data_IF_026005685512
#
_entry.id   IF_026005685512
#
_cell.length_a   1.000
_cell.length_b   1.000
_cell.length_c   1.000
_cell.angle_alpha   90.00
_cell.angle_beta   90.00
_cell.angle_gamma   90.00
#
_symmetry.space_group_name_H-M   'P 1'
#
loop_
_entity.id
_entity.type
_entity.pdbx_description
1 polymer ?
#
# COMPACT_ATOMS: atom_id res chain seq x y z
N UNK A 1 -0.40 -2.50 47.65
CA UNK A 1 0.37 -3.76 47.37
C UNK A 1 1.77 -2.62 46.68
N UNK A 2 2.40 -2.37 46.58
CA UNK A 2 3.93 -1.92 46.35
C UNK A 2 3.84 -2.74 45.19
N UNK A 3 4.37 -1.19 44.39
CA UNK A 3 4.65 -1.31 43.09
C UNK A 3 6.34 -1.71 43.12
N UNK A 4 6.77 -2.92 42.81
CA UNK A 4 8.29 -2.79 42.49
C UNK A 4 8.69 -1.97 41.65
N UNK A 5 9.37 -1.20 41.73
CA UNK A 5 9.99 -0.26 41.19
C UNK A 5 11.49 -0.44 40.31
N UNK A 6 11.70 -1.43 39.72
CA UNK A 6 12.75 -1.95 39.30
C UNK A 6 12.56 -1.87 37.68
N UNK A 7 12.25 -1.30 36.92
CA UNK A 7 11.81 -1.36 35.31
C UNK A 7 13.58 -1.39 34.70
N UNK A 8 14.58 -2.26 35.04
CA UNK A 8 15.81 -1.82 34.60
C UNK A 8 15.93 -1.99 33.23
N UNK A 9 16.25 -0.65 32.49
CA UNK A 9 16.59 -0.30 31.44
C UNK A 9 16.92 -1.54 30.49
N UNK A 10 17.40 -1.49 29.24
CA UNK A 10 18.10 -2.48 28.22
C UNK A 10 18.95 -1.62 27.82
N UNK A 11 19.96 -2.24 26.91
CA UNK A 11 20.68 -2.30 26.10
C UNK A 11 20.51 -2.96 24.68
N UNK A 12 20.33 -2.21 23.82
CA UNK A 12 20.01 -2.77 22.27
C UNK A 12 20.91 -2.29 21.44
N UNK A 13 20.77 -3.12 20.31
CA UNK A 13 22.10 -2.80 18.80
C UNK A 13 20.56 -2.21 17.93
N UNK A 14 20.49 -1.01 17.21
CA UNK A 14 19.73 -0.88 16.67
C UNK A 14 20.08 -1.55 15.23
N UNK A 15 19.13 -1.13 13.87
CA UNK A 15 19.43 -1.27 12.61
C UNK A 15 20.30 -0.90 11.80
N UNK A 16 20.66 0.26 12.24
CA UNK A 16 21.77 0.83 11.91
C UNK A 16 23.62 0.16 12.37
N UNK A 17 23.21 -0.51 13.21
CA UNK A 17 24.47 -1.01 14.03
C UNK A 17 24.63 -0.16 15.61
N UNK A 18 24.11 0.62 16.07
CA UNK A 18 24.20 1.42 16.81
C UNK A 18 24.16 1.10 18.23
N UNK A 19 24.47 0.97 19.33
CA UNK A 19 24.28 0.43 20.79
C UNK A 19 23.59 2.08 21.51
N UNK A 20 22.58 1.74 21.87
CA UNK A 20 21.58 2.43 22.44
C UNK A 20 21.47 1.72 23.87
N UNK A 21 21.58 2.51 25.28
CA UNK A 21 21.15 1.97 26.15
C UNK A 21 20.15 3.13 27.51
N UNK A 22 19.31 2.36 27.03
CA UNK A 22 17.59 2.83 27.67
C UNK A 22 17.99 2.52 29.20
N UNK A 23 18.12 3.82 29.53
CA UNK A 23 17.87 3.64 31.32
C UNK A 23 16.98 3.05 32.39
N UNK A 24 15.57 3.50 31.52
CA UNK A 24 14.52 2.93 31.92
C UNK A 24 13.67 2.92 30.99
N UNK A 25 12.41 2.05 31.31
CA UNK A 25 11.51 1.35 30.10
C UNK A 25 10.77 2.86 29.48
N UNK A 26 10.67 3.37 27.94
CA UNK A 26 9.96 4.57 27.87
C UNK A 26 8.67 4.56 27.86
N UNK A 27 7.80 5.70 28.35
CA UNK A 27 6.67 5.81 28.70
C UNK A 27 5.67 6.72 27.42
N UNK A 28 6.96 7.57 26.45
CA UNK A 28 6.38 8.49 25.49
C UNK A 28 7.33 8.22 24.51
N UNK A 29 6.92 7.46 23.41
CA UNK A 29 7.31 7.56 22.18
C UNK A 29 6.82 8.38 21.36
N UNK A 30 7.99 8.70 20.76
CA UNK A 30 7.55 9.81 19.30
C UNK A 30 8.16 8.36 18.27
N UNK A 31 7.06 8.36 17.14
CA UNK A 31 7.33 7.53 15.99
C UNK A 31 7.61 8.45 15.06
N UNK A 32 8.76 8.45 13.86
CA UNK A 32 9.10 9.38 12.66
C UNK A 32 8.99 8.54 11.57
N UNK A 33 8.46 7.56 11.52
CA UNK A 33 8.06 7.01 10.38
C UNK A 33 6.57 5.75 10.27
N UNK A 34 5.89 5.95 9.26
CA UNK A 34 4.37 5.54 9.41
C UNK A 34 4.49 3.66 9.74
N UNK A 35 5.41 3.20 9.25
CA UNK A 35 5.80 1.65 9.62
C UNK A 35 6.18 1.19 11.09
N UNK A 36 6.93 2.34 11.62
CA UNK A 36 7.42 2.27 12.80
C UNK A 36 6.12 2.15 13.85
N UNK A 37 5.14 2.99 13.38
CA UNK A 37 3.85 3.60 13.73
C UNK A 37 2.85 2.30 13.75
N UNK A 38 2.67 2.10 13.01
CA UNK A 38 1.87 0.64 13.00
C UNK A 38 2.42 -0.45 13.45
N UNK A 39 3.88 -0.63 13.92
CA UNK A 39 4.29 -2.22 14.75
C UNK A 39 3.69 -1.34 15.83
N UNK A 40 3.67 -0.38 16.56
CA UNK A 40 3.23 0.20 17.91
C UNK A 40 1.61 -0.48 18.27
N UNK A 41 1.47 0.25 16.68
CA UNK A 41 -0.27 -0.22 17.28
C UNK A 41 -0.84 -1.54 17.40
N UNK A 42 0.21 -2.45 15.88
CA UNK A 42 -0.06 -3.67 16.05
C UNK A 42 0.45 -4.57 17.83
N UNK A 43 1.13 -4.19 18.11
CA UNK A 43 1.36 -4.39 19.85
C UNK A 43 0.46 -4.18 20.65
N UNK A 44 -0.62 -3.31 20.50
CA UNK A 44 -1.09 -2.80 21.30
C UNK A 44 -0.50 -1.69 22.14
N UNK A 45 0.80 -0.90 22.07
CA UNK A 45 1.39 -0.68 22.35
C UNK A 45 0.98 1.10 22.15
N UNK A 46 0.09 1.65 21.66
CA UNK A 46 -0.48 3.22 21.25
C UNK A 46 -0.52 3.75 22.33
N UNK A 47 -0.42 3.31 23.22
CA UNK A 47 -0.79 4.44 24.60
C UNK A 47 0.53 5.17 25.14
N UNK A 48 1.56 4.40 24.44
CA UNK A 48 2.72 5.15 24.52
C UNK A 48 3.47 5.72 23.44
N UNK A 49 2.39 6.30 22.37
CA UNK A 49 2.81 7.06 21.38
C UNK A 49 2.68 8.19 21.86
N UNK A 50 3.40 9.62 21.61
CA UNK A 50 3.18 10.87 22.05
C UNK A 50 3.11 11.87 21.13
N UNK A 51 3.57 11.19 19.68
CA UNK A 51 3.83 11.91 19.00
C UNK A 51 3.98 11.15 17.56
N UNK A 52 3.89 11.44 16.53
CA UNK A 52 3.93 10.84 15.29
C UNK A 52 3.94 11.66 13.70
N UNK A 53 4.44 10.80 12.38
CA UNK A 53 4.40 11.78 11.63
C UNK A 53 3.22 12.03 10.91
N UNK A 54 3.16 12.92 10.18
CA UNK A 54 1.51 13.68 9.38
C UNK A 54 1.57 12.72 8.56
N UNK A 55 2.10 11.81 7.95
CA UNK A 55 2.01 10.43 7.02
C UNK A 55 1.82 9.36 8.13
N UNK A 56 1.60 9.16 9.40
CA UNK A 56 0.95 8.33 10.14
C UNK A 56 -0.15 8.07 9.95
N UNK A 57 -0.96 7.07 9.15
CA UNK A 57 -2.24 7.39 9.07
C UNK A 57 -2.79 5.85 8.61
N UNK A 58 -2.30 5.11 9.35
CA UNK A 58 -2.45 3.57 9.92
C UNK A 58 -2.20 3.17 10.92
N UNK A 59 -3.20 2.89 11.86
CA UNK A 59 -4.63 2.46 11.49
C UNK A 59 -5.11 3.62 11.75
N UNK A 60 -6.67 4.21 11.54
CA UNK A 60 -7.03 5.35 11.14
C UNK A 60 -7.06 5.68 12.49
N UNK A 61 -6.68 5.60 13.10
CA UNK A 61 -6.54 6.22 14.99
C UNK A 61 -5.05 7.11 15.15
N UNK A 62 -3.93 6.45 14.59
CA UNK A 62 -2.86 7.25 14.03
C UNK A 62 -2.95 8.85 13.76
N UNK A 63 -4.08 9.08 13.00
CA UNK A 63 -4.25 10.56 12.68
C UNK A 63 -4.71 11.38 14.07
N UNK A 64 -5.16 10.49 15.29
CA UNK A 64 -5.29 11.54 16.36
C UNK A 64 -4.55 11.93 17.06
N UNK A 65 -3.27 11.04 17.17
CA UNK A 65 -1.94 11.49 17.71
C UNK A 65 -1.51 12.58 17.41
N UNK A 66 -0.94 13.74 18.01
CA UNK A 66 0.07 14.72 17.93
C UNK A 66 1.32 14.78 16.88
N UNK A 67 1.06 15.24 15.99
CA UNK A 67 2.29 15.72 14.61
C UNK A 67 3.18 16.30 14.82
N UNK A 68 4.31 15.63 14.79
CA UNK A 68 5.83 16.29 14.67
C UNK A 68 6.63 16.74 13.11
N UNK A 69 5.75 16.91 12.38
CA UNK A 69 6.31 17.67 11.18
C UNK A 69 5.83 16.14 10.25
N UNK A 70 6.69 16.22 8.75
CA UNK A 70 6.87 15.53 7.64
C UNK A 70 7.77 14.17 7.93
N UNK A 71 7.67 13.33 7.17
CA UNK A 71 8.29 11.74 7.16
C UNK A 71 10.02 12.52 7.01
N UNK A 72 10.11 13.40 5.97
CA UNK A 72 11.49 14.03 5.37
C UNK A 72 11.79 15.59 6.05
N UNK A 73 10.65 16.08 7.08
CA UNK A 73 10.91 17.54 7.30
C UNK A 73 10.04 17.52 9.38
N UNK A 74 10.94 16.94 10.02
CA UNK A 74 10.83 16.59 10.76
C UNK A 74 10.88 18.12 12.33
N UNK A 75 9.92 17.76 12.72
CA UNK A 75 9.81 19.58 13.58
C UNK A 75 10.56 18.76 14.82
N UNK A 76 12.12 19.19 15.50
CA UNK A 76 12.84 19.13 16.50
C UNK A 76 11.74 20.03 17.03
N UNK A 77 11.59 21.67 16.98
CA UNK A 77 11.37 22.20 17.86
C UNK A 77 9.59 21.61 18.61
N UNK A 78 8.57 21.00 17.81
CA UNK A 78 7.84 20.26 18.20
C UNK A 78 8.25 18.99 18.97
N UNK A 79 8.92 18.06 19.37
CA UNK A 79 9.43 17.27 20.16
C UNK A 79 9.84 17.62 20.94
N UNK A 80 10.88 18.72 21.51
CA UNK A 80 11.37 19.71 22.49
C UNK A 80 10.01 19.79 23.32
N UNK A 81 8.83 20.01 22.70
CA UNK A 81 7.79 20.74 24.09
C UNK A 81 7.03 19.20 24.02
N UNK A 82 7.36 18.32 23.49
CA UNK A 82 6.55 16.55 23.62
C UNK A 82 7.54 16.54 24.66
N UNK A 83 8.56 16.14 24.73
CA UNK A 83 9.87 15.86 25.69
C UNK A 83 9.64 14.33 25.65
N UNK A 84 9.90 13.21 24.51
CA UNK A 84 9.93 11.88 24.70
C UNK A 84 11.06 11.45 25.37
N UNK A 85 10.54 10.09 25.80
CA UNK A 85 11.84 9.59 26.60
C UNK A 85 12.62 8.01 25.53
N UNK A 86 11.72 8.33 24.10
CA UNK A 86 12.70 7.13 22.74
C UNK A 86 12.09 7.67 21.95
N UNK A 87 12.81 7.96 20.41
CA UNK A 87 12.43 8.35 19.61
C UNK A 87 12.63 7.23 18.54
N UNK A 88 11.79 6.46 17.84
CA UNK A 88 11.51 5.29 16.84
C UNK A 88 12.14 6.07 15.14
N UNK A 89 12.82 5.64 14.41
CA UNK A 89 13.24 6.43 13.38
C UNK A 89 13.75 5.83 12.42
N UNK A 90 13.84 5.99 10.99
CA UNK A 90 14.28 5.16 9.89
C UNK A 90 15.59 5.92 9.67
N UNK A 91 16.47 5.48 8.19
CA UNK A 91 17.79 5.88 7.90
C UNK A 91 18.23 6.95 7.23
N UNK A 92 16.82 7.85 6.73
CA UNK A 92 16.77 8.69 6.18
C UNK A 92 17.17 10.01 7.37
N UNK A 93 17.15 9.90 8.59
CA UNK A 93 17.19 10.38 9.57
C UNK A 93 18.39 10.74 10.15
N UNK A 94 19.86 9.48 9.79
CA UNK A 94 20.43 9.31 10.50
C UNK A 94 21.99 10.36 10.43
N UNK A 95 21.80 11.17 9.30
CA UNK A 95 22.78 12.74 8.78
C UNK A 95 22.26 13.92 9.80
N UNK A 96 20.73 13.93 9.54
CA UNK A 96 20.93 15.51 9.65
C UNK A 96 19.62 15.54 10.70
N UNK A 97 18.88 14.36 10.84
CA UNK A 97 18.00 14.52 12.38
C UNK A 97 18.29 14.31 13.52
N UNK A 98 18.94 12.97 13.88
CA UNK A 98 19.35 12.05 14.60
C UNK A 98 20.50 12.83 15.85
N UNK A 99 21.84 13.32 14.98
CA UNK A 99 22.85 14.44 15.81
C UNK A 99 21.84 15.70 16.54
N UNK A 100 21.23 15.96 15.92
CA UNK A 100 20.35 17.23 16.92
C UNK A 100 19.51 16.79 17.64
N UNK A 101 18.89 15.48 17.76
CA UNK A 101 18.08 14.93 19.02
C UNK A 101 19.18 14.31 19.84
N UNK A 102 19.59 13.46 19.18
CA UNK A 102 20.98 13.21 20.55
C UNK A 102 21.55 14.59 20.90
N UNK A 103 22.03 15.24 20.36
CA UNK A 103 22.64 16.69 21.37
C UNK A 103 21.69 17.51 22.65
N UNK A 104 20.53 17.30 22.17
CA UNK A 104 19.07 17.81 22.49
C UNK A 104 18.99 15.89 24.28
N UNK A 105 19.57 15.49 24.27
CA UNK A 105 19.14 14.48 25.22
C UNK A 105 18.86 12.82 24.96
N UNK A 106 17.76 13.06 23.64
CA UNK A 106 16.79 12.09 23.26
C UNK A 106 17.19 10.90 22.88
N UNK A 107 16.89 9.81 23.65
CA UNK A 107 17.50 8.36 22.70
C UNK A 107 16.58 7.92 21.73
N UNK A 108 17.26 7.74 20.58
CA UNK A 108 17.49 7.35 19.41
C UNK A 108 17.12 5.91 18.56
N UNK A 109 16.54 5.19 18.44
CA UNK A 109 16.59 4.06 17.52
C UNK A 109 16.27 4.06 15.88
N UNK A 110 17.12 3.58 14.97
CA UNK A 110 16.97 3.72 13.75
C UNK A 110 17.02 2.14 13.48
N UNK A 111 15.62 2.13 12.78
CA UNK A 111 14.75 1.02 12.49
C UNK A 111 14.08 0.73 10.92
N UNK A 112 14.81 0.27 10.28
CA UNK A 112 14.41 -0.19 8.70
C UNK A 112 14.63 -1.21 8.20
N UNK A 113 13.46 -2.27 8.34
CA UNK A 113 14.60 -3.47 7.64
C UNK A 113 14.18 -3.72 6.25
N UNK A 114 14.93 -3.99 5.15
CA UNK A 114 14.63 -4.75 4.05
C UNK A 114 13.81 -6.28 3.76
N UNK A 115 14.69 -6.82 5.02
CA UNK A 115 13.85 -7.82 4.83
C UNK A 115 12.32 -9.00 5.68
N UNK A 116 11.71 -9.82 5.55
CA UNK A 116 10.91 -9.93 6.54
C UNK A 116 11.75 -10.24 7.60
N UNK A 117 12.76 -11.35 7.77
CA UNK A 117 13.30 -11.03 9.02
C UNK A 117 13.85 -9.81 10.00
N UNK A 118 14.20 -9.27 9.17
CA UNK A 118 14.44 -7.90 9.80
C UNK A 118 13.57 -7.09 10.25
N UNK A 119 11.85 -7.50 10.09
CA UNK A 119 11.22 -7.03 10.51
C UNK A 119 10.58 -7.24 11.47
N UNK A 120 10.27 -8.83 11.86
CA UNK A 120 10.07 -9.73 12.50
C UNK A 120 11.56 -8.72 13.93
N UNK A 121 12.77 -8.79 13.77
CA UNK A 121 13.72 -8.79 14.47
C UNK A 121 13.42 -7.25 14.88
N UNK A 122 12.84 -5.79 13.99
CA UNK A 122 12.29 -4.61 14.31
C UNK A 122 11.26 -4.64 15.50
N UNK A 123 9.91 -5.58 15.11
CA UNK A 123 8.64 -6.04 16.01
C UNK A 123 9.18 -6.24 17.95
N UNK A 124 10.58 -7.07 17.84
CA UNK A 124 10.78 -7.78 18.64
C UNK A 124 12.11 -6.91 19.38
N UNK A 125 12.30 -5.81 18.74
CA UNK A 125 13.10 -4.89 19.43
C UNK A 125 12.14 -3.55 20.46
N UNK A 126 11.23 -3.02 19.70
CA UNK A 126 10.19 -2.38 20.09
C UNK A 126 9.38 -2.50 21.10
N UNK A 127 8.95 -4.56 20.91
CA UNK A 127 8.39 -5.33 22.00
C UNK A 127 9.02 -5.40 23.46
N UNK A 128 10.71 -5.45 23.13
CA UNK A 128 11.67 -5.44 24.22
C UNK A 128 11.85 -3.71 24.80
N UNK A 129 11.87 -2.91 23.70
CA UNK A 129 11.85 -1.53 24.46
C UNK A 129 10.15 -0.54 24.77
N UNK A 130 9.34 -1.52 24.96
CA UNK A 130 7.89 -0.92 25.16
C UNK A 130 7.07 -2.12 26.58
N UNK A 131 8.07 -2.76 26.33
CA UNK A 131 7.72 -4.31 27.96
C UNK A 131 6.36 -4.94 27.45
N UNK A 132 6.57 -4.42 25.85
CA UNK A 132 5.56 -5.98 25.13
C UNK A 132 5.39 -7.25 24.13
N UNK A 133 6.59 -7.18 24.88
CA UNK A 133 7.23 -9.25 24.36
C UNK A 133 6.80 -10.02 23.99
N UNK A 134 5.74 -10.14 24.85
CA UNK A 134 4.82 -11.09 24.51
C UNK A 134 3.65 -10.85 23.39
N UNK A 135 3.25 -9.56 23.45
CA UNK A 135 2.48 -9.06 21.98
C UNK A 135 3.14 -9.21 20.87
N UNK A 136 4.32 -8.89 20.94
CA UNK A 136 5.83 -9.20 20.02
C UNK A 136 5.65 -10.15 19.49
N UNK A 137 6.39 -11.33 20.16
CA UNK A 137 6.14 -12.83 19.08
C UNK A 137 4.93 -13.10 19.29
N UNK A 138 3.60 -12.72 19.58
CA UNK A 138 2.34 -13.04 18.67
C UNK A 138 2.35 -12.45 17.39
N UNK A 139 2.34 -11.59 17.03
CA UNK A 139 2.50 -10.80 16.17
C UNK A 139 3.41 -11.79 15.13
N UNK A 140 5.09 -11.84 15.87
CA UNK A 140 5.67 -12.32 15.00
C UNK A 140 5.43 -13.76 14.23
N UNK A 141 5.12 -14.52 15.09
CA UNK A 141 4.59 -15.95 15.03
C UNK A 141 3.16 -15.98 14.02
N UNK A 142 2.54 -14.73 13.73
CA UNK A 142 1.32 -14.79 12.90
C UNK A 142 2.04 -14.28 11.55
N UNK A 143 3.00 -13.25 11.72
CA UNK A 143 3.42 -12.62 9.90
C UNK A 143 4.49 -13.98 9.93
N UNK A 144 5.43 -14.60 10.85
CA UNK A 144 6.08 -15.41 9.58
C UNK A 144 5.35 -16.66 9.64
N UNK A 145 4.36 -17.09 10.32
CA UNK A 145 3.20 -18.57 9.36
C UNK A 145 2.58 -17.48 8.16
N UNK A 146 2.49 -16.34 8.06
CA UNK A 146 1.44 -16.18 6.69
C UNK A 146 2.60 -15.93 5.24
N UNK A 147 3.63 -15.78 5.68
CA UNK A 147 5.07 -15.17 4.84
C UNK A 147 5.34 -16.39 4.55
N UNK A 148 5.29 -17.68 5.51
CA UNK A 148 6.02 -18.77 5.60
C UNK A 148 5.03 -20.24 4.34
N UNK A 149 3.54 -19.54 4.45
CA UNK A 149 2.67 -20.12 3.96
C UNK A 149 2.83 -19.58 2.29
N UNK A 150 3.09 -18.28 1.78
CA UNK A 150 3.23 -18.35 0.69
C UNK A 150 4.52 -18.84 0.05
N UNK A 151 5.81 -18.61 0.75
CA UNK A 151 7.29 -18.93 0.55
C UNK A 151 7.32 -20.60 0.87
N UNK A 152 6.46 -21.53 1.47
CA UNK A 152 6.21 -22.76 1.18
C UNK A 152 5.91 -23.10 -0.33
N UNK A 153 4.35 -22.69 -0.58
CA UNK A 153 4.08 -22.39 -2.33
C UNK A 153 4.97 -22.66 -3.35
N UNK A 154 5.24 -21.19 -3.07
CA UNK A 154 6.63 -20.70 -3.97
C UNK A 154 7.26 -21.58 -4.10
N UNK A 155 8.08 -22.30 -3.07
CA UNK A 155 9.46 -22.74 -3.02
C UNK A 155 8.76 -24.46 -3.84
N UNK A 156 8.00 -24.70 -4.34
CA UNK A 156 7.42 -25.62 -5.44
C UNK A 156 7.76 -25.48 -7.17
N UNK A 157 7.86 -24.59 -7.15
CA UNK A 157 8.41 -23.71 -8.60
C UNK A 157 10.16 -24.12 -8.68
N UNK A 158 10.22 -24.22 -10.02
CA UNK A 158 11.17 -24.04 -10.50
C UNK A 158 11.86 -22.53 -10.01
N UNK A 159 13.33 -22.34 -10.28
CA UNK A 159 13.87 -20.95 -10.16
C UNK A 159 13.94 -20.41 -11.50
N UNK A 160 14.16 -21.33 -12.24
CA UNK A 160 14.29 -20.62 -13.79
C UNK A 160 12.58 -20.13 -14.76
N UNK A 161 11.26 -20.52 -13.41
CA UNK A 161 9.82 -20.39 -14.02
C UNK A 161 10.04 -19.14 -13.33
N UNK A 162 10.67 -18.73 -12.62
CA UNK A 162 10.16 -17.17 -11.90
C UNK A 162 9.72 -15.77 -13.04
N UNK A 163 9.05 -15.19 -12.98
CA UNK A 163 8.03 -14.43 -14.34
C UNK A 163 9.41 -12.93 -13.89
N UNK A 164 9.93 -12.70 -15.19
CA UNK A 164 10.16 -10.98 -14.80
C UNK A 164 9.65 -9.96 -14.42
N UNK A 165 9.34 -9.19 -13.37
CA UNK A 165 8.52 -8.49 -12.64
C UNK A 165 9.65 -6.74 -12.83
N UNK A 166 8.42 -6.10 -13.33
CA UNK A 166 8.94 -4.31 -13.02
C UNK A 166 8.12 -3.69 -11.88
N UNK A 167 8.60 -3.10 -11.19
CA UNK A 167 7.65 -2.24 -9.77
C UNK A 167 8.42 -1.08 -10.27
N UNK A 168 7.04 -0.07 -10.56
CA UNK A 168 7.21 1.15 -11.03
C UNK A 168 6.46 2.29 -9.62
N UNK A 169 8.08 2.78 -9.26
CA UNK A 169 7.94 3.01 -7.70
C UNK A 169 7.53 4.31 -8.02
N UNK A 170 8.01 5.06 -9.06
CA UNK A 170 7.70 6.79 -9.07
C UNK A 170 8.14 6.61 -10.63
N UNK A 171 7.15 7.59 -11.30
CA UNK A 171 6.38 8.08 -12.33
C UNK A 171 7.30 8.71 -13.38
N UNK A 172 7.53 9.73 -13.14
CA UNK A 172 8.18 10.83 -13.83
C UNK A 172 9.54 10.32 -13.69
N UNK A 173 10.38 9.67 -12.78
CA UNK A 173 11.67 9.08 -13.63
C UNK A 173 12.10 7.74 -13.64
N UNK A 174 10.67 6.91 -13.70
CA UNK A 174 10.88 5.59 -13.97
C UNK A 174 11.29 4.76 -12.76
N UNK A 175 11.89 5.33 -11.63
CA UNK A 175 12.79 5.07 -10.50
C UNK A 175 11.90 3.12 -10.11
N UNK A 176 12.51 2.49 -9.53
CA UNK A 176 12.42 1.16 -9.30
C UNK A 176 12.97 0.90 -8.27
N UNK A 177 12.59 -0.41 -7.60
CA UNK A 177 13.28 -0.88 -6.40
C UNK A 177 14.52 -1.70 -7.02
N UNK A 178 15.29 -1.84 -6.95
CA UNK A 178 16.82 -2.12 -6.74
C UNK A 178 17.19 -3.26 -5.79
N UNK A 179 18.14 -3.97 -6.44
CA UNK A 179 18.99 -5.28 -4.90
C UNK A 179 18.59 -4.45 -3.67
N UNK A 180 18.30 -5.62 -2.35
CA UNK A 180 18.47 -5.02 -0.93
C UNK A 180 17.14 -4.03 -0.68
N UNK A 181 16.14 -3.47 -1.35
CA UNK A 181 14.74 -3.42 -1.14
C UNK A 181 13.85 -4.09 -0.70
N UNK A 182 13.17 -3.19 0.59
CA UNK A 182 11.55 -3.90 0.61
C UNK A 182 11.16 -4.56 -0.87
N UNK A 183 10.77 -3.58 -2.05
CA UNK A 183 10.28 -4.42 -3.05
C UNK A 183 10.86 -5.25 -4.04
N UNK A 184 12.31 -5.19 -3.78
CA UNK A 184 13.05 -6.26 -3.91
C UNK A 184 12.39 -7.30 -3.42
N UNK A 185 12.82 -7.61 -2.00
CA UNK A 185 12.56 -8.54 -0.82
C UNK A 185 11.37 -9.41 -1.09
N UNK A 186 10.06 -8.83 -1.64
CA UNK A 186 8.43 -8.81 -1.75
C UNK A 186 8.05 -9.71 -3.23
N UNK A 187 8.77 -9.22 -4.12
CA UNK A 187 8.80 -9.82 -5.30
C UNK A 187 9.82 -11.14 -5.55
N UNK A 188 11.05 -11.26 -4.84
CA UNK A 188 11.49 -12.57 -4.88
C UNK A 188 10.76 -13.64 -4.20
N UNK A 189 10.27 -13.26 -2.80
CA UNK A 189 9.58 -14.21 -1.91
C UNK A 189 8.08 -14.05 -2.37
N UNK A 190 7.73 -13.83 -3.07
CA UNK A 190 6.07 -13.85 -3.80
C UNK A 190 6.28 -14.57 -5.16
N UNK A 191 7.83 -14.74 -5.55
CA UNK A 191 8.38 -16.03 -6.74
C UNK A 191 8.82 -14.99 -8.40
N UNK A 192 8.72 -13.73 -7.97
CA UNK A 192 9.30 -13.55 -9.18
C UNK A 192 10.54 -13.11 -9.35
N UNK A 193 11.37 -12.99 -10.68
CA UNK A 193 12.46 -12.04 -10.85
C UNK A 193 12.18 -10.22 -11.14
N UNK A 194 12.59 -9.83 -9.77
CA UNK A 194 12.68 -8.62 -10.18
C UNK A 194 13.74 -7.97 -11.14
N UNK A 195 13.22 -7.34 -11.67
CA UNK A 195 14.15 -6.49 -12.81
C UNK A 195 14.99 -5.28 -12.50
N UNK A 196 14.53 -5.06 -11.40
CA UNK A 196 15.56 -3.36 -10.97
C UNK A 196 16.70 -4.00 -10.26
N UNK A 197 16.96 -5.27 -9.88
CA UNK A 197 18.52 -5.38 -9.78
C UNK A 197 19.42 -5.64 -10.98
N UNK A 198 19.01 -5.82 -12.20
CA UNK A 198 19.77 -5.01 -13.16
C UNK A 198 20.03 -4.03 -13.57
N UNK A 199 19.58 -2.93 -13.15
CA UNK A 199 20.15 -1.49 -12.72
C UNK A 199 20.80 -1.20 -11.70
N UNK A 200 20.80 -1.93 -10.87
CA UNK A 200 21.72 -1.23 -9.67
C UNK A 200 21.22 -1.56 -7.90
N UNK A 201 21.53 -1.10 -7.31
CA UNK A 201 21.36 -1.43 -5.51
C UNK A 201 20.26 -0.04 -5.16
N UNK A 202 19.40 -0.88 -4.14
CA UNK A 202 18.45 0.19 -3.98
C UNK A 202 17.33 1.38 -4.55
N UNK A 203 17.45 1.97 -5.06
CA UNK A 203 16.32 2.67 -6.34
C UNK A 203 16.97 3.43 -7.54
N UNK A 204 17.12 2.45 -8.12
CA UNK A 204 17.58 2.88 -9.32
C UNK A 204 16.58 3.45 -10.23
N UNK A 205 17.15 4.41 -11.48
CA UNK A 205 16.45 5.15 -12.64
C UNK A 205 16.57 4.60 -13.90
N UNK A 206 16.12 3.70 -14.49
CA UNK A 206 15.80 2.85 -15.34
C UNK A 206 15.52 3.93 -16.57
N UNK A 207 15.96 3.97 -17.57
CA UNK A 207 15.28 4.60 -19.18
C UNK A 207 14.19 3.62 -19.52
N UNK A 208 12.97 4.13 -19.75
CA UNK A 208 12.44 3.32 -20.93
C UNK A 208 12.46 2.55 -21.67
N UNK A 209 13.85 2.65 -22.27
CA UNK A 209 14.46 1.52 -23.10
C UNK A 209 15.04 0.63 -22.71
N UNK A 210 15.55 0.96 -21.25
CA UNK A 210 16.39 -0.32 -21.08
C UNK A 210 14.72 -1.10 -20.06
N UNK A 211 14.03 -0.48 -19.64
CA UNK A 211 13.06 -1.44 -19.01
C UNK A 211 12.69 -2.31 -20.28
N UNK A 212 12.19 -1.66 -21.47
CA UNK A 212 11.93 -1.74 -22.71
C UNK A 212 12.96 -3.32 -22.86
N UNK A 213 14.15 -3.39 -22.80
CA UNK A 213 15.23 -4.44 -23.40
C UNK A 213 15.48 -5.60 -22.25
N UNK A 214 14.77 -4.96 -21.12
CA UNK A 214 14.57 -6.05 -19.92
C UNK A 214 13.26 -7.13 -20.34
N UNK A 215 12.20 -6.69 -21.05
CA UNK A 215 10.96 -6.82 -21.43
C UNK A 215 10.57 -7.56 -20.12
N UNK A 216 9.80 -7.00 -19.18
CA UNK A 216 9.20 -7.65 -18.17
C UNK A 216 7.83 -8.48 -18.62
N UNK A 217 7.54 -9.44 -17.93
CA UNK A 217 6.38 -9.78 -18.04
C UNK A 217 5.20 -9.81 -17.23
N UNK A 218 5.55 -8.99 -15.78
CA UNK A 218 4.67 -8.40 -15.33
C UNK A 218 5.31 -7.40 -14.98
N UNK A 219 4.13 -5.87 -14.99
CA UNK A 219 4.18 -4.51 -14.71
C UNK A 219 3.71 -4.38 -13.19
N UNK A 220 3.73 -3.48 -12.18
CA UNK A 220 3.37 -3.76 -11.04
C UNK A 220 3.31 -2.21 -10.93
N UNK A 221 2.59 -1.41 -10.63
CA UNK A 221 2.90 0.50 -10.40
C UNK A 221 1.76 0.36 -9.18
N UNK A 222 3.12 1.61 -8.04
CA UNK A 222 2.93 1.62 -6.96
C UNK A 222 1.27 2.72 -6.59
N UNK A 223 0.37 2.22 -6.27
CA UNK A 223 -0.35 3.34 -6.36
C UNK A 223 -0.57 3.87 -4.89
N UNK A 224 -1.84 5.06 -5.02
CA UNK A 224 -2.20 5.21 -3.37
C UNK A 224 -1.31 6.33 -2.68
N UNK A 225 -1.14 7.34 -3.00
CA UNK A 225 0.21 8.20 -3.08
C UNK A 225 0.18 9.40 -4.15
N UNK A 226 0.52 10.45 -3.89
CA UNK A 226 0.53 12.01 -4.32
C UNK A 226 -1.07 12.13 -4.96
N UNK A 227 -0.86 13.65 -5.19
CA UNK A 227 -2.27 13.92 -5.78
C UNK A 227 -3.42 13.50 -6.40
N UNK A 228 -3.13 12.24 -7.40
CA UNK A 228 -3.74 11.12 -8.32
C UNK A 228 -3.50 10.03 -7.81
N UNK A 229 -3.74 9.40 -6.57
CA UNK A 229 -3.43 7.86 -6.65
C UNK A 229 -3.30 6.87 -7.34
N UNK A 230 -4.22 6.80 -8.47
CA UNK A 230 -3.95 6.07 -10.02
C UNK A 230 -3.08 6.16 -11.27
N UNK A 231 -2.49 7.30 -11.00
CA UNK A 231 -1.55 7.89 -11.82
C UNK A 231 -0.59 6.64 -12.24
N UNK A 232 0.13 5.95 -11.34
CA UNK A 232 1.00 5.41 -11.72
C UNK A 232 0.57 4.14 -12.60
N UNK A 233 -0.65 4.12 -11.87
CA UNK A 233 -0.87 2.50 -13.09
C UNK A 233 -1.74 3.06 -14.55
N UNK A 234 -2.02 4.02 -14.69
CA UNK A 234 -2.45 4.67 -15.78
C UNK A 234 -1.23 4.72 -16.61
N UNK A 235 0.10 4.76 -15.89
CA UNK A 235 1.27 5.57 -16.63
C UNK A 235 1.71 4.49 -17.22
N UNK A 236 1.69 3.26 -16.44
CA UNK A 236 2.33 2.10 -16.69
C UNK A 236 1.15 1.41 -17.99
N UNK A 237 0.01 1.49 -18.08
CA UNK A 237 -0.65 1.58 -18.69
C UNK A 237 -1.06 1.89 -20.44
N UNK A 238 -0.16 2.87 -20.18
CA UNK A 238 -0.57 3.75 -21.42
C UNK A 238 1.04 4.41 -22.32
N UNK A 239 2.29 3.93 -21.09
CA UNK A 239 3.77 4.67 -21.84
C UNK A 239 3.60 3.78 -23.25
N UNK A 240 3.82 4.60 -24.35
CA UNK A 240 4.43 4.27 -25.43
C UNK A 240 5.70 3.20 -25.83
N UNK A 241 6.34 3.59 -25.37
CA UNK A 241 7.86 2.86 -25.45
C UNK A 241 7.71 1.56 -24.67
N UNK A 242 6.91 1.36 -23.89
CA UNK A 242 6.45 0.03 -23.17
C UNK A 242 5.18 -1.00 -24.00
N UNK A 243 4.76 0.02 -25.07
CA UNK A 243 3.75 -1.03 -25.58
C UNK A 243 4.17 -2.41 -25.91
N UNK A 244 5.35 -2.66 -26.30
CA UNK A 244 5.81 -4.12 -26.62
C UNK A 244 6.14 -5.08 -26.13
N UNK A 245 6.05 -4.72 -24.61
CA UNK A 245 6.53 -5.52 -24.00
C UNK A 245 5.93 -6.71 -23.61
N UNK A 246 5.96 -7.55 -23.17
CA UNK A 246 5.22 -8.88 -22.44
C UNK A 246 4.33 -8.54 -21.61
N UNK A 247 4.55 -7.59 -20.59
CA UNK A 247 3.35 -7.59 -19.32
C UNK A 247 2.29 -6.59 -20.09
N UNK A 248 2.50 -5.78 -21.15
CA UNK A 248 1.66 -4.87 -21.90
C UNK A 248 0.57 -5.79 -22.94
N UNK A 249 1.32 -6.27 -23.73
CA UNK A 249 0.89 -7.74 -24.60
C UNK A 249 -0.36 -8.63 -24.26
N UNK A 250 0.46 -9.17 -22.71
CA UNK A 250 -0.98 -9.74 -22.23
C UNK A 250 -1.55 -9.54 -21.28
N UNK A 251 -1.36 -8.22 -20.87
CA UNK A 251 -2.53 -7.46 -19.74
C UNK A 251 -1.94 -7.46 -18.58
N UNK A 252 -0.79 -8.43 -18.21
CA UNK A 252 -0.34 -8.34 -16.61
C UNK A 252 0.26 -6.78 -16.28
N UNK A 253 -0.56 -5.95 -16.51
CA UNK A 253 0.06 -4.48 -15.48
C UNK A 253 -1.40 -4.70 -14.38
N UNK A 254 -0.84 -4.08 -12.95
CA UNK A 254 -1.70 -4.13 -12.25
C UNK A 254 -0.84 -3.44 -11.25
N UNK A 255 -2.16 -2.75 -10.24
CA UNK A 255 -1.54 -1.76 -9.37
C UNK A 255 -1.50 -2.07 -8.23
N UNK A 256 -0.63 -1.93 -7.16
CA UNK A 256 -0.58 -2.10 -5.95
C UNK A 256 -0.21 -1.03 -4.98
N UNK A 257 -1.38 -0.62 -3.68
CA UNK A 257 -1.44 0.51 -2.86
C UNK A 257 0.45 0.27 -2.26
N UNK A 258 1.02 1.19 -2.27
CA UNK A 258 2.31 1.46 -2.28
C UNK A 258 2.82 1.52 -0.73
N UNK A 259 2.52 1.76 0.41
CA UNK A 259 1.62 1.25 1.58
C UNK A 259 2.15 -0.46 1.72
N UNK A 260 1.84 -0.97 1.01
CA UNK A 260 2.00 -2.50 1.25
C UNK A 260 3.55 -3.08 1.06
N UNK A 261 3.97 -2.07 -0.20
CA UNK A 261 5.33 -2.62 -0.85
C UNK A 261 6.29 -1.35 -0.26
N UNK A 262 6.28 -0.39 0.00
CA UNK A 262 7.10 1.01 0.32
C UNK A 262 7.23 0.96 1.87
N UNK A 263 6.53 0.56 2.64
CA UNK A 263 6.80 0.26 4.18
C UNK A 263 7.46 -0.97 5.06
N UNK A 264 8.46 -0.69 5.61
CA UNK A 264 8.84 -1.98 6.36
C UNK A 264 7.80 -1.93 7.99
N UNK A 265 6.62 -2.09 7.82
CA UNK A 265 6.10 -2.35 8.84
C UNK A 265 4.88 -3.44 8.91
N UNK A 266 3.67 -4.05 9.46
CA UNK A 266 3.40 -5.73 9.60
C UNK A 266 2.65 -5.59 8.43
N UNK A 267 2.20 -4.55 7.36
CA UNK A 267 1.50 -4.70 6.32
C UNK A 267 2.28 -5.44 5.05
N UNK A 268 3.77 -4.99 5.57
CA UNK A 268 4.88 -5.53 4.48
C UNK A 268 4.64 -7.42 3.89
N UNK A 269 3.86 -8.03 4.95
CA UNK A 269 3.43 -9.35 4.60
C UNK A 269 2.07 -9.59 3.95
N UNK A 270 1.08 -8.52 4.26
CA UNK A 270 0.02 -8.33 3.24
C UNK A 270 0.30 -7.94 1.80
N UNK A 271 1.88 -6.82 1.88
CA UNK A 271 2.39 -7.01 0.31
C UNK A 271 2.57 -8.17 -0.23
N UNK A 272 3.02 -9.15 0.72
CA UNK A 272 4.10 -10.26 -0.06
C UNK A 272 2.70 -10.93 -0.19
N UNK A 273 1.56 -11.39 0.21
CA UNK A 273 0.42 -12.15 -0.09
C UNK A 273 -0.20 -11.72 -1.30
N UNK A 274 -0.38 -10.24 -1.38
CA UNK A 274 -0.87 -9.88 -2.82
C UNK A 274 -0.24 -9.72 -3.56
N UNK A 275 0.95 -9.79 -3.67
CA UNK A 275 2.05 -9.92 -4.78
C UNK A 275 2.53 -11.31 -5.26
N UNK A 276 1.99 -12.50 -4.55
CA UNK A 276 1.89 -13.81 -4.63
C UNK A 276 0.72 -13.67 -5.51
N UNK A 277 -0.13 -13.68 -5.31
CA UNK A 277 -1.75 -13.48 -6.11
C UNK A 277 -0.88 -12.78 -6.97
N UNK A 278 -0.84 -12.08 -7.41
CA UNK A 278 -0.41 -11.05 -9.15
C UNK A 278 0.65 -11.65 -9.81
N UNK A 279 1.44 -12.43 -9.38
CA UNK A 279 2.70 -13.19 -9.65
C UNK A 279 2.05 -14.81 -10.21
N UNK A 280 1.61 -15.27 -8.90
CA UNK A 280 1.04 -16.78 -9.51
C UNK A 280 -0.32 -16.53 -9.14
N UNK A 281 -1.07 -16.54 -9.78
CA UNK A 281 -2.47 -16.98 -9.70
C UNK A 281 -3.40 -17.75 -9.83
N UNK A 282 -2.47 -18.79 -10.55
CA UNK A 282 -2.80 -19.97 -10.27
C UNK A 282 -2.43 -21.13 -8.98
N UNK A 283 -1.44 -20.69 -8.40
CA UNK A 283 -1.40 -20.83 -6.41
C UNK A 283 -2.37 -20.22 -5.68
N UNK A 284 -2.53 -19.23 -6.43
CA UNK A 284 -3.20 -18.05 -5.44
C UNK A 284 -4.45 -17.74 -5.73
N UNK A 285 -5.18 -18.08 -5.91
CA UNK A 285 -6.57 -17.75 -7.05
C UNK A 285 -7.47 -16.87 -6.10
N UNK A 286 -7.14 -16.92 -4.55
CA UNK A 286 -7.90 -15.89 -3.71
C UNK A 286 -7.63 -14.98 -3.45
N UNK A 287 -7.72 -13.47 -3.63
CA UNK A 287 -7.21 -12.38 -3.15
C UNK A 287 -7.15 -12.23 -1.48
N UNK A 288 -6.31 -11.76 -1.25
CA UNK A 288 -6.09 -11.19 0.68
C UNK A 288 -6.94 -10.13 0.64
N UNK A 289 -7.78 -10.05 1.33
CA UNK A 289 -8.45 -8.90 2.18
C UNK A 289 -7.64 -7.47 1.72
N UNK A 290 -6.29 -7.24 2.23
CA UNK A 290 -5.70 -5.80 2.13
C UNK A 290 -5.51 -6.01 0.47
N UNK A 291 -5.71 -6.84 -0.03
CA UNK A 291 -5.65 -6.52 -1.44
C UNK A 291 -6.62 -6.16 -2.46
N UNK A 292 -8.01 -6.31 -1.57
CA UNK A 292 -9.13 -5.84 -1.53
C UNK A 292 -9.62 -4.27 -1.56
N UNK A 293 -9.00 -3.48 -2.39
CA UNK A 293 -9.12 -1.88 -3.06
C UNK A 293 -10.45 -2.18 -3.12
N UNK A 294 -11.32 -0.85 -2.65
CA UNK A 294 -12.75 0.00 -2.35
C UNK A 294 -12.92 -0.22 -4.33
N UNK A 295 -13.33 -1.41 -4.71
CA UNK A 295 -13.66 -0.95 -6.62
C UNK A 295 -15.48 -0.59 -6.35
N UNK A 296 -15.23 0.89 -6.97
CA UNK A 296 -16.70 1.32 -7.41
C UNK A 296 -16.43 1.27 -8.79
N UNK A 297 -17.80 0.43 -9.32
CA UNK A 297 -17.67 1.28 -10.84
C UNK A 297 -19.25 1.51 -10.76
N UNK A 298 -19.93 2.36 -11.63
CA UNK A 298 -21.03 2.81 -12.19
C UNK A 298 -21.31 2.41 -13.39
N UNK A 299 -22.27 0.98 -13.42
CA UNK A 299 -22.63 0.99 -14.60
C UNK A 299 -23.34 1.84 -15.91
N UNK A 300 -23.33 1.53 -16.75
CA UNK A 300 -23.55 2.72 -18.03
C UNK A 300 -24.75 1.13 -18.94
N UNK A 301 -26.09 2.05 -19.02
CA UNK A 301 -26.78 2.23 -19.88
C UNK A 301 -27.75 0.26 -20.41
N UNK A 302 -29.07 0.81 -21.04
CA UNK A 302 -29.48 -0.97 -21.33
C UNK A 302 -29.02 -1.57 -22.47
N UNK A 303 -28.03 -2.24 -22.70
CA UNK A 303 -27.49 -3.40 -23.94
C UNK A 303 -27.75 -4.54 -23.15
N UNK A 304 -27.73 -5.57 -23.99
CA UNK A 304 -27.65 -7.20 -24.09
C UNK A 304 -26.45 -7.79 -23.41
N UNK A 305 -26.28 -8.58 -22.55
CA UNK A 305 -24.85 -8.92 -21.65
C UNK A 305 -23.85 -9.14 -23.13
N UNK A 306 -24.03 -9.11 -24.06
CA UNK A 306 -23.33 -9.73 -25.33
C UNK A 306 -22.13 -7.84 -25.50
N UNK A 307 -22.82 -7.40 -24.81
CA UNK A 307 -22.28 -5.78 -25.44
C UNK A 307 -21.37 -5.80 -24.21
N UNK A 308 -21.14 -6.46 -23.15
CA UNK A 308 -20.13 -6.11 -22.54
C UNK A 308 -18.91 -6.65 -23.20
N UNK A 309 -17.46 -6.64 -23.49
CA UNK A 309 -16.41 -6.46 -24.39
C UNK A 309 -16.01 -7.87 -23.36
N UNK A 310 -15.08 -8.98 -23.90
CA UNK A 310 -14.50 -10.03 -23.09
C UNK A 310 -13.54 -9.88 -22.30
N UNK A 311 -12.95 -8.28 -22.49
CA UNK A 311 -11.95 -7.81 -21.77
C UNK A 311 -13.07 -7.28 -20.01
N UNK A 312 -13.89 -6.53 -20.41
CA UNK A 312 -14.60 -5.95 -19.29
C UNK A 312 -15.22 -7.18 -18.30
N UNK A 313 -15.99 -8.35 -18.97
CA UNK A 313 -15.79 -9.62 -18.43
C UNK A 313 -14.94 -10.16 -17.38
N UNK A 314 -13.42 -10.07 -18.08
CA UNK A 314 -12.69 -10.99 -17.29
C UNK A 314 -11.85 -10.19 -16.60
N UNK A 315 -12.36 -8.46 -16.63
CA UNK A 315 -11.98 -7.71 -15.17
C UNK A 315 -12.70 -7.44 -14.28
N UNK A 316 -13.93 -7.88 -14.69
CA UNK A 316 -15.29 -7.91 -13.45
C UNK A 316 -15.45 -9.32 -13.02
N UNK A 317 -14.53 -10.57 -13.53
CA UNK A 317 -14.38 -11.99 -12.76
C UNK A 317 -13.38 -11.43 -11.88
N UNK A 318 -11.96 -10.81 -12.11
CA UNK A 318 -10.75 -10.35 -11.62
C UNK A 318 -10.77 -9.82 -10.44
N UNK A 319 -11.83 -8.83 -9.93
CA UNK A 319 -12.53 -7.35 -8.39
C UNK A 319 -13.78 -8.28 -8.09
N UNK A 320 -13.86 -7.51 -6.74
CA UNK A 320 -14.85 -7.95 -6.10
C UNK A 320 -16.09 -6.80 -6.60
N UNK A 321 -16.34 -7.21 -7.66
CA UNK A 321 -17.37 -6.49 -8.35
C UNK A 321 -19.23 -6.89 -8.38
N UNK A 322 -19.94 -6.45 -8.08
CA UNK A 322 -21.67 -6.62 -7.99
C UNK A 322 -21.91 -5.88 -9.49
N UNK A 323 -21.88 -6.98 -10.13
CA UNK A 323 -22.92 -6.77 -11.61
C UNK A 323 -24.16 -6.81 -11.41
N UNK A 324 -25.27 -6.23 -11.76
CA UNK A 324 -26.38 -6.66 -11.47
C UNK A 324 -27.52 -5.60 -11.84
N UNK A 325 -28.67 -6.02 -12.46
CA UNK A 325 -29.88 -4.99 -12.73
C UNK A 325 -30.42 -4.27 -11.22
N UNK A 326 -31.41 -3.44 -11.86
CA UNK A 326 -31.57 -2.94 -11.00
C UNK A 326 -32.57 -3.17 -9.88
N UNK A 327 -32.96 -4.36 -10.26
CA UNK A 327 -34.23 -5.34 -9.06
C UNK A 327 -33.03 -6.38 -8.68
N UNK A 328 -31.51 -6.60 -8.53
CA UNK A 328 -30.98 -7.49 -7.66
C UNK A 328 -29.91 -6.36 -6.77
N UNK A 329 -29.98 -4.84 -6.91
CA UNK A 329 -29.66 -3.79 -5.84
C UNK A 329 -30.69 -3.40 -4.97
N UNK A 330 -31.94 -4.23 -4.57
CA UNK A 330 -32.68 -4.34 -3.22
C UNK A 330 -31.71 -4.67 -2.09
N UNK A 331 -31.11 -5.54 -2.30
CA UNK A 331 -30.68 -5.91 -1.05
C UNK A 331 -29.48 -5.29 -0.50
N UNK A 332 -28.82 -4.38 -1.68
CA UNK A 332 -27.76 -3.72 -1.31
C UNK A 332 -28.04 -2.33 -0.79
N UNK A 333 -29.28 -1.69 -1.08
CA UNK A 333 -29.67 -0.31 -0.46
C UNK A 333 -29.52 0.19 0.81
N UNK A 334 -29.81 -1.39 1.88
CA UNK A 334 -29.59 -1.38 3.18
C UNK A 334 -27.91 -0.61 3.78
N UNK A 335 -27.10 -1.57 3.08
CA UNK A 335 -25.90 -1.09 3.54
C UNK A 335 -25.18 0.54 2.96
N UNK A 336 -25.75 0.65 1.86
CA UNK A 336 -25.27 2.09 1.10
C UNK A 336 -26.23 3.64 2.10
N UNK A 337 -26.87 2.83 3.01
CA UNK A 337 -27.34 4.24 3.72
C UNK A 337 -27.12 4.51 4.96
N UNK A 338 -25.37 3.71 5.20
CA UNK A 338 -24.70 4.06 6.36
C UNK A 338 -23.39 4.71 6.09
N UNK A 339 -23.47 5.48 4.77
CA UNK A 339 -21.93 6.03 4.39
C UNK A 339 -22.48 7.69 3.80
N UNK A 340 -21.35 8.34 4.38
CA UNK A 340 -21.34 9.71 3.59
C UNK A 340 -20.05 10.08 2.79
N UNK A 341 -20.49 10.25 1.91
CA UNK A 341 -19.26 10.91 0.48
C UNK A 341 -19.83 12.63 0.35
N UNK A 342 -18.54 13.38 0.13
CA UNK A 342 -18.62 14.76 -0.59
C UNK A 342 -18.34 15.04 -1.38
N UNK A 343 -18.92 15.96 -2.72
CA UNK A 343 -19.22 16.32 -3.68
C UNK A 343 -18.35 16.92 -4.40
N UNK A 344 -17.21 17.69 -4.01
CA UNK A 344 -16.83 18.30 -4.93
C UNK A 344 -15.75 17.58 -5.59
N UNK A 345 -15.21 16.27 -5.68
CA UNK A 345 -14.83 15.37 -7.14
C UNK A 345 -14.91 15.44 -8.34
N UNK A 346 -17.14 15.67 -8.12
CA UNK A 346 -17.27 14.80 -9.03
C UNK A 346 -17.87 15.50 -10.79
N UNK A 347 -17.04 16.85 -10.48
CA UNK A 347 -17.42 18.16 -11.69
C UNK A 347 -16.41 17.72 -12.80
N UNK A 348 -14.90 17.19 -12.48
CA UNK A 348 -14.13 17.57 -13.07
C UNK A 348 -13.76 16.22 -14.47
N UNK A 349 -14.98 15.08 -14.04
CA UNK A 349 -14.84 13.86 -14.78
C UNK A 349 -15.81 13.97 -15.92
N UNK A 350 -16.71 15.03 -16.55
CA UNK A 350 -17.73 14.73 -17.76
C UNK A 350 -17.12 16.17 -18.29
N UNK A 351 -16.34 15.97 -19.43
CA UNK A 351 -16.32 16.78 -20.59
C UNK A 351 -17.02 15.86 -21.58
N UNK A 352 -18.13 16.83 -21.70
CA UNK A 352 -18.85 17.58 -22.96
C UNK A 352 -20.70 18.09 -22.65
N UNK A 353 -20.97 18.82 -23.01
CA UNK A 353 -22.43 19.35 -22.64
C UNK A 353 -24.19 19.19 -23.30
N UNK A 354 -24.43 18.75 -21.92
CA UNK A 354 -25.93 18.79 -21.90
C UNK A 354 -26.45 19.54 -20.84
N UNK A 355 -26.97 20.56 -20.22
CA UNK A 355 -27.20 20.65 -18.92
C UNK A 355 -28.18 20.80 -18.19
N UNK A 356 -28.68 19.72 -18.95
CA UNK A 356 -30.47 19.03 -18.63
C UNK A 356 -30.43 17.54 -18.16
N UNK A 357 -30.06 17.22 -17.04
CA UNK A 357 -30.51 16.42 -16.13
C UNK A 357 -29.67 16.28 -14.69
N UNK A 358 -29.12 16.69 -14.24
CA UNK A 358 -28.89 17.12 -12.61
C UNK A 358 -30.15 17.19 -11.46
N UNK A 359 -30.14 16.19 -10.92
CA UNK A 359 -30.93 16.55 -9.44
C UNK A 359 -30.55 15.81 -8.52
N UNK A 360 -30.21 16.39 -7.74
CA UNK A 360 -29.49 15.80 -6.13
C UNK A 360 -30.52 15.66 -5.79
N UNK A 361 -30.30 14.75 -4.60
CA UNK A 361 -31.27 14.80 -3.28
C UNK A 361 -30.03 14.96 -2.34
N UNK A 362 -30.48 15.45 -1.17
CA UNK A 362 -29.65 15.12 0.77
C UNK A 362 -29.04 14.11 0.52
N UNK A 363 -28.05 13.55 0.62
CA UNK A 363 -27.36 12.56 0.91
C UNK A 363 -26.62 11.75 0.23
N UNK A 364 -25.44 12.68 -0.23
CA UNK A 364 -23.89 12.15 -0.11
C UNK A 364 -23.82 10.91 -1.43
N UNK A 365 -24.90 10.82 -2.22
CA UNK A 365 -24.48 9.82 -3.33
C UNK A 365 -24.43 10.00 -4.92
N UNK A 366 -23.63 9.98 -6.07
CA UNK A 366 -23.71 10.54 -7.04
C UNK A 366 -24.59 9.28 -7.99
N UNK A 367 -25.80 9.31 -8.38
CA UNK A 367 -26.65 8.11 -8.81
C UNK A 367 -26.17 8.66 -10.85
N UNK A 368 -25.70 8.15 -11.33
CA UNK A 368 -25.79 8.81 -12.83
C UNK A 368 -26.90 7.97 -13.72
N UNK A 369 -27.94 8.52 -14.27
CA UNK A 369 -29.08 8.18 -14.86
C UNK A 369 -28.60 8.89 -16.44
N UNK A 370 -28.37 7.82 -17.32
CA UNK A 370 -28.86 8.60 -18.88
C UNK A 370 -29.88 7.92 -19.16
N UNK A 371 -31.12 9.00 -19.59
CA UNK A 371 -32.27 7.89 -20.28
C UNK A 371 -32.03 8.05 -21.82
N UNK A 372 -32.38 7.49 -22.22
CA UNK A 372 -31.92 7.26 -24.30
C UNK A 372 -33.89 7.56 -24.23
N UNK A 373 -33.76 8.88 -25.33
CA UNK A 373 -35.26 9.48 -25.79
C UNK A 373 -34.60 8.90 -27.04
N UNK A 374 -35.82 7.79 -26.98
CA UNK A 374 -35.81 6.89 -28.25
C UNK A 374 -37.33 7.53 -29.19
N UNK A 375 -36.84 8.16 -30.37
CA UNK A 375 -38.17 8.25 -31.21
C UNK A 375 -37.88 7.49 -31.86
N UNK A 376 -39.04 6.50 -31.79
CA UNK A 376 -39.04 5.48 -32.95
C UNK A 376 -39.59 5.86 -34.35
N UNK A 377 -38.44 6.41 -35.44
CA UNK A 377 -39.17 6.70 -36.33
C UNK A 377 -39.24 5.86 -37.75
N UNK A 378 -40.59 4.67 -37.99
CA UNK A 378 -40.93 3.72 -38.70
C UNK A 378 -40.71 4.19 -40.18
N UNK A 379 -39.28 3.53 -40.92
CA UNK A 379 -39.36 3.29 -42.30
C UNK A 379 -39.48 1.89 -42.27
N UNK A 380 -41.05 1.64 -43.40
CA UNK A 380 -41.05 0.13 -43.56
C UNK A 380 -40.46 0.07 -44.91
N UNK A 381 -39.77 -1.67 -45.10
CA UNK A 381 -39.85 -2.04 -46.45
C UNK A 381 -38.22 -2.11 -47.10
N UNK A 382 -37.75 -3.34 -47.00
CA UNK A 382 -37.53 -3.42 -48.88
C UNK A 382 -37.01 -5.13 -48.62
N UNK A 383 -37.94 -5.67 -49.15
CA UNK A 383 -37.52 -7.00 -50.28
C UNK A 383 -38.47 -7.05 -51.40
N UNK A 384 -37.55 -7.02 -52.57
CA UNK A 384 -38.18 -6.64 -53.93
C UNK A 384 -38.97 -5.43 -54.34
#
# INVERSE_FOLDING_TARGET
MKLDSNQTGCQITDQAGRRINLKTMPKRIISLAPSLTEIVYAMGADNLLCGVTEYCDYPPEARNKPWVGGYSTVDIGQIGKIQPDLILTGQIHLKAVIPQLEALGYPVLVLEPSTIEGLLATIRIIGKCTGRQEAAEDLVRSLQRRAGFVTAKIGLLPTESRPKVYILHECETWKTFGSETIGDTLVHLAGGYNIGRDFGSYYPYPTKEAIKLKNPEIIIAETGYGDNPQEPLSVALNEPALAQVTARQTGQVFGIHSDLVSRAGPRMVDGLECLACLIHPELFPQKPSACRGKVYIAGVGPGSAEWVSPQVQNLVAKADILVGWEQDLKPVRSLIKNQKIFLQEAATILKYPSRRQLRLRKTGALLLYSKPVIRWSHQPGFTA
#
